data_IF_628058530143
#
_entry.id   IF_628058530143
#
_cell.length_a   1.000
_cell.length_b   1.000
_cell.length_c   1.000
_cell.angle_alpha   90.00
_cell.angle_beta   90.00
_cell.angle_gamma   90.00
#
_symmetry.space_group_name_H-M   'P 1'
#
loop_
_entity.id
_entity.type
_entity.pdbx_description
1 polymer ?
#
# COMPACT_ATOMS: atom_id res chain seq x y z
N UNK A 1 -48.15 13.04 53.71
CA UNK A 1 -48.18 14.25 52.93
C UNK A 1 -47.03 13.90 51.94
N UNK A 2 -47.58 14.01 50.50
CA UNK A 2 -46.67 14.52 49.84
C UNK A 2 -45.39 13.10 48.93
N UNK A 3 -45.99 12.64 48.30
CA UNK A 3 -44.85 11.78 46.47
C UNK A 3 -43.86 12.83 46.51
N UNK A 4 -43.09 11.86 45.52
CA UNK A 4 -42.65 12.39 44.24
C UNK A 4 -41.51 11.13 43.74
N UNK A 5 -42.48 10.54 42.86
CA UNK A 5 -42.18 9.67 42.01
C UNK A 5 -40.99 10.22 40.34
N UNK A 6 -40.47 9.44 40.05
CA UNK A 6 -39.57 9.63 38.84
C UNK A 6 -38.82 10.55 38.09
N UNK A 7 -37.85 10.22 37.25
CA UNK A 7 -37.00 9.02 36.42
C UNK A 7 -35.76 8.90 35.37
N UNK A 8 -35.45 7.62 35.22
CA UNK A 8 -35.44 7.79 33.96
C UNK A 8 -33.76 7.73 33.30
N UNK A 9 -33.42 6.75 33.23
CA UNK A 9 -31.85 6.73 31.88
C UNK A 9 -31.84 5.32 31.52
N UNK A 10 -33.14 4.51 30.84
CA UNK A 10 -33.31 3.28 29.86
C UNK A 10 -33.09 3.70 28.73
N UNK A 11 -32.40 3.39 27.41
CA UNK A 11 -32.36 3.50 26.46
C UNK A 11 -31.14 3.18 25.37
N UNK A 12 -31.40 2.13 24.76
CA UNK A 12 -30.14 1.89 23.70
C UNK A 12 -30.03 0.71 23.78
N UNK A 13 -30.18 -0.46 24.48
CA UNK A 13 -30.13 -1.93 24.22
C UNK A 13 -30.95 -2.90 23.53
N UNK A 14 -32.05 -2.00 22.76
CA UNK A 14 -33.15 -2.78 22.45
C UNK A 14 -33.39 -2.98 20.93
N UNK A 15 -32.64 -2.68 20.12
CA UNK A 15 -32.85 -2.09 18.34
C UNK A 15 -32.89 -3.57 17.56
N UNK A 16 -32.38 -4.48 18.56
CA UNK A 16 -31.70 -6.26 17.64
C UNK A 16 -33.23 -6.73 18.02
N UNK A 17 -33.35 -7.07 19.05
CA UNK A 17 -34.24 -8.34 19.77
C UNK A 17 -35.76 -8.21 20.11
N UNK A 18 -36.57 -7.63 19.22
CA UNK A 18 -37.98 -8.01 19.29
C UNK A 18 -38.92 -7.26 18.15
N UNK A 19 -38.97 -8.23 17.01
CA UNK A 19 -40.21 -7.99 16.23
C UNK A 19 -40.73 -9.65 16.06
N UNK A 20 -41.75 -9.57 16.04
CA UNK A 20 -42.52 -11.28 15.98
C UNK A 20 -43.02 -11.32 14.71
N UNK A 21 -42.97 -12.74 14.89
CA UNK A 21 -43.66 -13.69 13.63
C UNK A 21 -44.52 -13.21 12.45
N UNK A 22 -43.46 -13.22 11.45
CA UNK A 22 -44.68 -13.39 10.36
C UNK A 22 -43.72 -14.59 9.37
N UNK A 23 -44.17 -15.69 8.34
CA UNK A 23 -43.85 -16.85 8.22
C UNK A 23 -42.46 -16.71 7.03
N UNK A 24 -41.59 -16.07 7.20
CA UNK A 24 -40.44 -16.50 6.82
C UNK A 24 -39.33 -17.21 7.66
N UNK A 25 -39.72 -18.27 7.11
CA UNK A 25 -38.37 -19.43 7.44
C UNK A 25 -37.29 -18.91 8.37
N UNK A 26 -36.82 -19.47 9.32
CA UNK A 26 -35.28 -19.81 10.21
C UNK A 26 -34.67 -18.91 9.27
N UNK A 27 -34.46 -17.28 9.24
CA UNK A 27 -33.31 -16.56 8.51
C UNK A 27 -31.93 -17.20 9.38
N UNK A 28 -31.33 -18.10 8.19
CA UNK A 28 -30.24 -18.68 8.55
C UNK A 28 -29.00 -17.77 8.42
N UNK A 29 -28.07 -17.71 9.68
CA UNK A 29 -26.87 -17.15 9.83
C UNK A 29 -25.68 -17.14 8.24
N UNK A 30 -24.83 -16.56 8.41
CA UNK A 30 -23.86 -16.92 7.39
C UNK A 30 -22.79 -18.03 7.67
N UNK A 31 -22.98 -18.92 7.27
CA UNK A 31 -21.86 -20.48 7.32
C UNK A 31 -20.41 -19.86 7.09
N UNK A 32 -20.25 -19.01 6.62
CA UNK A 32 -18.75 -18.79 6.10
C UNK A 32 -18.74 -17.07 5.88
N UNK A 33 -17.57 -16.62 6.03
CA UNK A 33 -17.59 -15.03 5.15
C UNK A 33 -17.81 -14.96 3.38
N UNK A 34 -16.68 -16.22 2.81
CA UNK A 34 -17.08 -15.99 1.68
C UNK A 34 -18.97 -16.25 1.34
N UNK A 35 -20.01 -17.04 1.98
CA UNK A 35 -21.78 -17.03 1.80
C UNK A 35 -21.87 -15.18 2.06
N UNK A 36 -21.10 -14.67 3.14
CA UNK A 36 -21.53 -12.99 3.56
C UNK A 36 -21.14 -12.41 1.97
N UNK A 37 -20.14 -12.55 1.63
CA UNK A 37 -19.31 -11.51 0.72
C UNK A 37 -20.08 -12.04 -0.54
N UNK A 38 -20.67 -12.84 -0.64
CA UNK A 38 -21.57 -13.59 -1.91
C UNK A 38 -23.09 -12.75 -2.02
N UNK A 39 -23.65 -12.84 -0.59
CA UNK A 39 -24.57 -11.84 -0.55
C UNK A 39 -24.50 -10.60 -0.36
N UNK A 40 -23.54 -9.96 0.18
CA UNK A 40 -23.07 -8.52 -0.32
C UNK A 40 -22.66 -7.73 -1.53
N UNK A 41 -22.10 -9.14 -2.52
CA UNK A 41 -22.12 -8.78 -3.91
C UNK A 41 -23.50 -8.52 -4.41
N UNK A 42 -24.20 -9.80 -4.31
CA UNK A 42 -25.57 -9.31 -4.66
C UNK A 42 -26.50 -8.33 -4.65
N UNK A 43 -25.85 -7.94 -2.98
CA UNK A 43 -26.73 -6.53 -2.49
C UNK A 43 -26.34 -5.36 -3.38
N UNK A 44 -24.97 -5.54 -3.84
CA UNK A 44 -24.11 -4.15 -4.41
C UNK A 44 -24.40 -4.41 -5.73
N UNK A 45 -24.74 -5.52 -6.52
CA UNK A 45 -25.13 -5.64 -7.80
C UNK A 45 -26.65 -5.03 -7.95
N UNK A 46 -27.51 -5.46 -6.99
CA UNK A 46 -28.56 -5.03 -7.22
C UNK A 46 -29.05 -3.43 -6.85
N UNK A 47 -27.76 -3.30 -6.24
CA UNK A 47 -27.56 -1.59 -6.07
C UNK A 47 -27.03 -0.96 -7.52
N UNK A 48 -26.32 -1.26 -7.86
CA UNK A 48 -26.01 -0.46 -9.59
C UNK A 48 -26.78 -1.05 -10.61
N UNK A 49 -27.46 -1.93 -10.66
CA UNK A 49 -28.39 -2.54 -11.48
C UNK A 49 -29.83 -1.07 -11.56
N UNK A 50 -29.97 -0.66 -10.10
CA UNK A 50 -30.80 0.51 -9.86
C UNK A 50 -30.92 1.48 -10.48
N UNK A 51 -30.19 2.01 -11.02
CA UNK A 51 -30.07 3.05 -11.62
C UNK A 51 -30.34 3.07 -13.24
N UNK A 52 -30.10 1.79 -13.71
CA UNK A 52 -29.85 1.38 -15.34
C UNK A 52 -31.83 1.05 -15.53
N UNK A 53 -32.80 1.18 -14.76
CA UNK A 53 -33.86 0.98 -14.68
C UNK A 53 -34.54 1.98 -15.45
N UNK A 54 -35.42 2.73 -16.36
CA UNK A 54 -35.59 3.34 -17.30
C UNK A 54 -37.02 4.03 -16.01
N UNK A 55 -36.90 5.13 -15.49
CA UNK A 55 -38.07 5.93 -14.99
C UNK A 55 -39.64 5.88 -15.75
N UNK A 56 -39.38 5.74 -16.63
CA UNK A 56 -40.56 5.57 -17.88
C UNK A 56 -41.38 4.31 -17.26
N UNK A 57 -40.89 3.19 -17.00
CA UNK A 57 -42.02 1.91 -16.24
C UNK A 57 -42.00 1.86 -15.04
N UNK A 58 -42.58 2.44 -14.68
CA UNK A 58 -43.04 2.87 -12.82
C UNK A 58 -43.53 1.41 -12.13
N UNK A 59 -43.46 0.19 -12.77
CA UNK A 59 -43.97 -0.96 -12.33
C UNK A 59 -43.24 -1.99 -12.11
N UNK A 60 -41.93 -1.82 -13.36
CA UNK A 60 -40.94 -1.95 -13.72
C UNK A 60 -39.92 -1.57 -11.84
N UNK A 61 -39.85 -0.56 -11.86
CA UNK A 61 -39.35 0.72 -11.03
C UNK A 61 -39.35 0.42 -9.59
N UNK A 62 -40.95 0.14 -9.28
CA UNK A 62 -41.31 -0.06 -8.11
C UNK A 62 -40.89 -1.80 -7.73
N UNK A 63 -41.23 -2.37 -8.71
CA UNK A 63 -40.45 -4.20 -8.46
C UNK A 63 -39.08 -4.18 -7.93
N UNK A 64 -38.26 -3.33 -8.68
CA UNK A 64 -36.93 -3.30 -8.52
C UNK A 64 -36.50 -2.78 -7.08
N UNK A 65 -37.26 -1.94 -6.61
CA UNK A 65 -37.14 -0.89 -5.32
C UNK A 65 -37.52 -1.95 -4.05
N UNK A 66 -38.63 -2.84 -4.82
CA UNK A 66 -39.02 -3.81 -3.25
C UNK A 66 -37.92 -4.91 -3.50
N UNK A 67 -37.57 -5.23 -4.65
CA UNK A 67 -36.44 -6.50 -4.11
C UNK A 67 -35.20 -6.28 -3.71
N UNK A 68 -34.19 -5.13 -3.83
CA UNK A 68 -33.30 -4.14 -3.30
C UNK A 68 -34.10 -4.40 -2.27
N UNK A 69 -34.98 -3.72 -1.44
CA UNK A 69 -35.30 -3.55 -0.05
C UNK A 69 -35.62 -4.86 0.36
N UNK A 70 -35.80 -6.01 -0.22
CA UNK A 70 -36.07 -6.99 0.38
C UNK A 70 -34.62 -7.66 0.45
N UNK A 71 -33.90 -8.25 -0.33
CA UNK A 71 -32.20 -8.04 -0.36
C UNK A 71 -31.68 -7.83 0.89
N UNK A 72 -31.71 -6.48 1.19
CA UNK A 72 -31.05 -5.62 2.11
C UNK A 72 -31.67 -6.20 3.56
N UNK A 73 -32.83 -6.42 3.51
CA UNK A 73 -33.41 -6.82 4.76
C UNK A 73 -33.19 -7.74 4.98
N UNK A 74 -32.80 -8.87 4.20
CA UNK A 74 -32.84 -10.34 4.48
C UNK A 74 -31.25 -10.13 4.60
N UNK A 75 -30.28 -9.60 4.02
CA UNK A 75 -29.10 -9.26 4.32
C UNK A 75 -28.72 -8.97 5.82
N UNK A 76 -29.16 -8.18 6.30
CA UNK A 76 -29.03 -7.39 7.56
C UNK A 76 -29.38 -7.83 8.42
N UNK A 77 -30.41 -8.94 8.39
CA UNK A 77 -31.16 -10.23 9.11
C UNK A 77 -30.07 -11.24 9.59
N UNK A 78 -29.68 -11.71 8.38
CA UNK A 78 -28.68 -12.80 8.28
C UNK A 78 -27.43 -12.34 9.11
N UNK A 79 -27.04 -11.02 8.76
CA UNK A 79 -25.99 -10.61 9.41
C UNK A 79 -25.85 -10.82 10.82
N UNK A 80 -27.12 -10.07 11.21
CA UNK A 80 -27.63 -10.11 12.85
C UNK A 80 -27.75 -11.15 13.49
N UNK A 81 -28.35 -12.22 12.95
CA UNK A 81 -28.05 -13.37 12.87
C UNK A 81 -27.08 -14.66 13.37
N UNK A 82 -25.88 -14.01 12.78
CA UNK A 82 -24.38 -14.76 12.93
C UNK A 82 -23.64 -14.30 13.65
N UNK A 83 -23.13 -15.19 13.93
CA UNK A 83 -22.10 -15.20 15.16
C UNK A 83 -20.99 -14.53 14.82
N UNK A 84 -20.09 -14.23 16.41
CA UNK A 84 -19.09 -13.49 16.56
C UNK A 84 -17.59 -14.29 15.72
N UNK A 85 -18.31 -15.40 15.64
CA UNK A 85 -16.82 -16.34 14.80
C UNK A 85 -16.61 -15.73 13.52
N UNK A 86 -17.57 -14.87 12.65
CA UNK A 86 -17.54 -14.51 11.57
C UNK A 86 -16.73 -13.07 11.80
N UNK A 87 -15.44 -12.89 11.01
CA UNK A 87 -14.77 -11.88 11.42
C UNK A 87 -15.46 -10.36 11.13
N UNK A 88 -15.81 -10.33 10.03
CA UNK A 88 -16.91 -9.13 9.71
C UNK A 88 -18.13 -8.73 10.23
N UNK A 89 -18.81 -10.04 11.21
CA UNK A 89 -19.65 -9.69 12.55
C UNK A 89 -19.07 -8.99 13.08
N UNK A 90 -17.88 -9.48 14.08
CA UNK A 90 -17.01 -9.09 15.41
C UNK A 90 -16.50 -7.46 15.30
N UNK A 91 -16.04 -7.19 13.38
CA UNK A 91 -15.62 -5.62 13.33
C UNK A 91 -17.32 -4.99 13.41
N UNK A 92 -18.27 -5.47 12.60
CA UNK A 92 -19.52 -4.22 12.51
C UNK A 92 -19.89 -4.74 13.91
N UNK A 93 -19.98 -5.17 15.40
CA UNK A 93 -20.32 -4.82 16.74
C UNK A 93 -19.65 -4.11 17.20
N UNK A 94 -17.64 -4.69 17.37
CA UNK A 94 -17.03 -4.00 18.33
C UNK A 94 -16.83 -2.71 17.89
N UNK A 95 -17.40 -1.82 16.75
CA UNK A 95 -17.43 -0.57 16.27
C UNK A 95 -19.04 -0.05 16.18
N UNK A 96 -19.93 -0.93 16.81
CA UNK A 96 -21.23 -0.45 16.80
C UNK A 96 -21.65 -0.14 14.87
N UNK A 97 -21.37 -0.51 14.06
CA UNK A 97 -21.28 0.61 12.91
C UNK A 97 -23.01 0.13 12.26
N UNK A 98 -23.84 1.29 11.86
CA UNK A 98 -25.09 1.25 11.48
C UNK A 98 -25.17 0.79 10.27
N UNK A 99 -26.39 0.35 9.84
CA UNK A 99 -26.35 -0.54 8.64
C UNK A 99 -25.81 0.13 7.43
N UNK A 100 -26.29 1.42 7.37
CA UNK A 100 -25.30 2.20 6.06
C UNK A 100 -23.87 1.95 6.30
N UNK A 101 -23.71 2.08 7.68
CA UNK A 101 -21.78 1.90 7.78
C UNK A 101 -21.07 1.00 7.19
N UNK A 102 -22.00 -0.57 7.51
CA UNK A 102 -21.65 -1.57 6.91
C UNK A 102 -21.61 -1.90 5.47
N UNK A 103 -22.66 -1.16 5.37
CA UNK A 103 -22.96 -0.99 3.50
C UNK A 103 -21.63 -0.45 2.97
N UNK A 104 -21.50 0.57 3.48
CA UNK A 104 -20.44 1.53 2.65
C UNK A 104 -18.86 1.10 2.74
N UNK A 105 -18.68 0.41 3.82
CA UNK A 105 -17.36 -0.72 4.55
C UNK A 105 -17.04 -1.96 3.55
N UNK A 106 -18.57 -2.39 3.03
CA UNK A 106 -18.70 -3.90 2.29
C UNK A 106 -18.68 -3.22 0.38
N UNK A 107 -19.09 -2.00 0.50
CA UNK A 107 -18.72 -1.13 -1.05
C UNK A 107 -17.63 -1.32 -1.48
N UNK A 108 -17.10 -0.73 -0.64
CA UNK A 108 -15.53 -0.15 -0.24
C UNK A 108 -14.47 -1.41 -0.41
N UNK A 109 -14.75 -2.40 0.50
CA UNK A 109 -14.26 -3.78 0.48
C UNK A 109 -14.30 -4.54 -1.13
N UNK A 110 -15.41 -4.62 -1.77
CA UNK A 110 -15.70 -5.35 -2.85
C UNK A 110 -15.10 -4.58 -4.30
N UNK A 111 -14.93 -3.02 -4.41
CA UNK A 111 -14.15 -2.42 -5.01
C UNK A 111 -13.14 -2.63 -5.15
N UNK A 112 -12.14 -2.51 -4.06
CA UNK A 112 -10.62 -2.88 -3.03
C UNK A 112 -10.41 -3.91 -3.96
N UNK A 113 -11.38 -5.05 -3.91
CA UNK A 113 -11.21 -6.70 -4.19
C UNK A 113 -11.43 -6.60 -5.61
N UNK A 114 -11.93 -5.33 -6.40
CA UNK A 114 -12.24 -5.96 -7.91
C UNK A 114 -13.57 -7.31 -8.36
N UNK A 115 -14.30 -7.44 -7.37
CA UNK A 115 -14.85 -8.10 -7.20
C UNK A 115 -16.26 -8.10 -8.31
N UNK A 116 -16.30 -6.41 -8.89
CA UNK A 116 -17.29 -5.84 -9.27
C UNK A 116 -16.65 -4.91 -10.28
N UNK A 117 -16.82 -4.31 -11.71
CA UNK A 117 -16.86 -3.29 -12.23
C UNK A 117 -16.66 -1.74 -11.73
N UNK A 118 -17.74 -1.63 -10.65
CA UNK A 118 -17.24 -0.44 -9.70
C UNK A 118 -16.26 0.12 -8.90
N UNK A 119 -15.33 1.31 -9.40
CA UNK A 119 -14.56 1.57 -8.99
C UNK A 119 -15.07 2.94 -8.04
N UNK A 120 -15.05 2.53 -6.45
CA UNK A 120 -15.45 3.37 -5.39
C UNK A 120 -13.95 4.28 -4.97
N UNK A 121 -13.92 5.78 -5.55
CA UNK A 121 -12.77 6.20 -5.43
C UNK A 121 -12.92 7.61 -4.25
N UNK A 122 -14.30 7.96 -4.23
CA UNK A 122 -15.13 9.09 -3.79
C UNK A 122 -16.31 8.74 -3.03
N UNK A 123 -16.46 9.48 -1.89
CA UNK A 123 -17.55 9.89 -1.25
C UNK A 123 -19.26 9.71 -1.12
N UNK A 124 -18.64 10.43 -2.65
CA UNK A 124 -20.02 10.79 -3.42
C UNK A 124 -20.93 9.53 -4.24
N UNK A 125 -19.76 8.76 -4.75
CA UNK A 125 -20.05 7.39 -5.24
C UNK A 125 -20.53 6.42 -4.45
N UNK A 126 -19.70 6.55 -3.26
CA UNK A 126 -20.97 5.88 -2.53
C UNK A 126 -22.05 5.75 -2.07
N UNK A 127 -22.24 7.29 -1.75
CA UNK A 127 -23.48 8.18 -1.81
C UNK A 127 -24.97 7.75 -2.54
N UNK A 128 -24.17 8.06 -3.69
CA UNK A 128 -24.84 7.36 -5.49
C UNK A 128 -25.81 5.85 -5.36
N UNK A 129 -24.60 5.02 -4.73
CA UNK A 129 -24.88 3.72 -5.07
C UNK A 129 -25.33 3.47 -3.41
N UNK A 130 -25.72 4.20 -2.73
CA UNK A 130 -26.53 3.63 -1.27
C UNK A 130 -28.16 4.76 -1.38
N UNK A 131 -27.90 5.68 -2.50
CA UNK A 131 -29.10 6.78 -2.21
C UNK A 131 -30.44 6.27 -2.04
N UNK A 132 -30.98 4.95 -2.88
CA UNK A 132 -32.51 4.68 -3.06
C UNK A 132 -32.69 3.92 -1.64
N UNK A 133 -31.57 3.62 -0.57
CA UNK A 133 -32.48 2.89 0.29
C UNK A 133 -31.79 4.28 1.79
N UNK A 134 -31.14 4.92 1.80
CA UNK A 134 -30.87 5.96 3.10
C UNK A 134 -31.90 7.13 2.93
N UNK A 135 -32.08 6.88 3.91
CA UNK A 135 -33.66 8.47 4.50
C UNK A 135 -32.38 9.44 4.63
N UNK A 136 -31.57 9.20 4.87
CA UNK A 136 -30.39 10.50 5.52
C UNK A 136 -29.18 10.76 5.03
N UNK A 137 -28.98 10.59 3.54
CA UNK A 137 -27.84 10.76 2.94
C UNK A 137 -26.75 11.68 3.71
N UNK A 138 -27.07 12.62 4.33
CA UNK A 138 -26.38 13.72 5.20
C UNK A 138 -25.51 12.40 6.32
N UNK A 139 -26.14 11.29 6.78
CA UNK A 139 -25.93 10.91 7.63
C UNK A 139 -24.54 9.54 7.01
N UNK A 140 -24.92 9.53 6.04
CA UNK A 140 -23.68 8.56 5.17
C UNK A 140 -22.46 9.73 5.08
N UNK A 141 -22.43 10.76 4.68
CA UNK A 141 -21.81 11.60 3.79
C UNK A 141 -21.20 11.77 5.49
N UNK A 142 -21.76 12.09 6.49
CA UNK A 142 -20.54 12.78 7.39
C UNK A 142 -20.07 11.74 8.47
N UNK A 143 -20.85 10.13 8.18
CA UNK A 143 -19.71 9.12 8.47
C UNK A 143 -18.35 8.50 7.50
N UNK A 144 -18.59 9.19 6.17
CA UNK A 144 -17.87 9.08 5.06
C UNK A 144 -16.33 10.38 5.30
N UNK A 145 -16.92 11.25 6.25
CA UNK A 145 -16.32 12.57 6.04
C UNK A 145 -14.73 12.75 6.82
N UNK A 146 -13.80 12.99 6.76
CA UNK A 146 -12.36 13.28 7.54
C UNK A 146 -12.80 13.05 8.84
N UNK A 147 -13.91 13.67 9.72
CA UNK A 147 -13.70 13.62 10.87
C UNK A 147 -14.94 12.82 11.48
N UNK A 148 -15.23 11.75 10.07
CA UNK A 148 -16.35 10.97 10.51
C UNK A 148 -16.10 9.37 11.10
N UNK A 149 -17.12 9.21 11.04
CA UNK A 149 -17.18 7.69 12.68
C UNK A 149 -16.31 6.85 11.61
N UNK A 150 -16.11 6.84 10.65
CA UNK A 150 -15.22 5.23 9.78
C UNK A 150 -13.90 5.83 9.52
N UNK A 151 -13.38 6.90 9.33
CA UNK A 151 -12.34 7.26 9.62
C UNK A 151 -11.80 7.62 10.79
N UNK A 152 -12.53 7.88 11.41
CA UNK A 152 -11.84 8.07 13.26
C UNK A 152 -11.67 6.89 13.88
N UNK A 153 -12.36 5.62 13.26
CA UNK A 153 -12.16 3.74 13.49
C UNK A 153 -10.99 3.53 12.98
N UNK A 154 -10.69 3.68 11.94
CA UNK A 154 -9.38 3.56 10.95
C UNK A 154 -10.12 2.57 10.16
N UNK A 155 -11.67 2.25 9.74
CA UNK A 155 -12.18 1.46 8.65
C UNK A 155 -11.65 2.13 7.27
N UNK A 156 -11.58 3.38 6.89
CA UNK A 156 -11.60 4.18 5.62
C UNK A 156 -10.29 4.98 5.55
N UNK A 157 -9.84 5.30 4.99
CA UNK A 157 -8.97 6.63 5.16
C UNK A 157 -9.18 7.40 3.68
N UNK A 158 -9.27 8.63 3.86
CA UNK A 158 -9.84 10.25 3.30
C UNK A 158 -8.48 10.66 2.76
N UNK A 159 -7.76 10.86 1.44
CA UNK A 159 -7.00 10.91 1.16
C UNK A 159 -6.95 12.53 0.75
N UNK A 160 -6.48 13.39 1.44
CA UNK A 160 -7.31 15.07 1.07
C UNK A 160 -6.14 15.58 -0.04
N UNK A 161 -4.62 15.08 -0.68
CA UNK A 161 -3.47 15.48 -1.56
C UNK A 161 -3.64 15.14 -2.89
N UNK A 162 -5.16 15.36 -3.29
CA UNK A 162 -5.87 14.47 -4.46
C UNK A 162 -5.67 16.10 -5.12
N UNK A 163 -5.24 17.21 -5.94
CA UNK A 163 -5.64 18.07 -6.51
C UNK A 163 -6.85 18.43 -7.46
N UNK A 164 -6.77 17.55 -7.83
CA UNK A 164 -7.95 17.24 -8.90
C UNK A 164 -9.42 16.78 -7.99
N UNK A 165 -9.55 16.40 -6.90
CA UNK A 165 -10.47 15.84 -5.85
C UNK A 165 -11.07 16.75 -4.55
N UNK A 166 -11.94 18.03 -4.98
CA UNK A 166 -12.11 18.51 -4.02
C UNK A 166 -12.97 17.98 -2.29
N UNK A 167 -12.85 16.53 -2.78
CA UNK A 167 -13.60 15.18 -1.62
C UNK A 167 -12.82 14.79 -0.93
N UNK A 168 -11.34 14.46 -1.55
CA UNK A 168 -10.78 13.80 -0.82
C UNK A 168 -10.81 11.95 -1.72
N UNK A 169 -9.46 11.57 -1.78
CA UNK A 169 -9.82 9.96 -2.12
C UNK A 169 -10.03 8.97 -0.82
N UNK A 170 -11.49 8.98 -1.28
CA UNK A 170 -11.71 7.40 -0.59
C UNK A 170 -11.03 6.29 -0.35
N UNK A 171 -10.75 5.25 0.25
CA UNK A 171 -9.73 4.34 -0.15
C UNK A 171 -10.49 3.56 0.98
N UNK A 172 -10.65 2.26 1.15
CA UNK A 172 -10.86 1.49 2.66
C UNK A 172 -9.40 0.71 3.14
N UNK A 173 -9.19 1.17 4.67
CA UNK A 173 -8.08 0.54 4.85
C UNK A 173 -7.92 -1.04 4.79
N UNK A 174 -6.26 -1.30 4.27
CA UNK A 174 -5.73 -2.20 3.72
C UNK A 174 -6.47 -3.62 4.95
N UNK A 175 -6.05 -3.43 6.12
CA UNK A 175 -6.01 -3.88 6.98
C UNK A 175 -7.63 -4.40 7.20
N UNK A 176 -8.48 -3.71 6.86
CA UNK A 176 -10.16 -4.46 6.88
C UNK A 176 -9.75 -5.37 5.61
N UNK A 177 -9.32 -4.98 4.51
CA UNK A 177 -9.29 -6.22 3.29
C UNK A 177 -8.47 -7.36 3.55
N UNK A 178 -7.66 -7.16 4.45
CA UNK A 178 -6.74 -8.59 5.05
C UNK A 178 -7.54 -9.22 5.98
N UNK A 179 -8.15 -8.89 6.87
CA UNK A 179 -9.19 -9.24 7.14
C UNK A 179 -10.13 -10.11 6.67
N UNK A 180 -10.94 -9.59 5.53
CA UNK A 180 -11.34 -10.29 5.16
C UNK A 180 -10.95 -11.42 4.16
N UNK A 181 -9.75 -10.78 3.89
CA UNK A 181 -8.88 -12.16 3.38
C UNK A 181 -8.67 -13.93 4.39
N UNK A 182 -8.44 -13.12 5.35
CA UNK A 182 -7.31 -13.87 6.12
C UNK A 182 -8.40 -14.42 7.42
N UNK A 183 -9.66 -14.09 7.40
CA UNK A 183 -10.24 -13.89 9.26
C UNK A 183 -10.07 -13.45 10.53
N UNK A 184 -8.77 -13.25 10.36
CA UNK A 184 -7.58 -12.73 11.67
C UNK A 184 -7.65 -11.13 12.06
N UNK A 185 -8.57 -10.59 13.21
CA UNK A 185 -8.95 -9.76 13.70
C UNK A 185 -7.48 -8.85 14.06
N UNK A 186 -6.33 -9.78 14.64
CA UNK A 186 -4.94 -9.17 14.42
C UNK A 186 -4.38 -8.60 12.66
N UNK A 187 -4.72 -7.05 13.34
CA UNK A 187 -4.45 -6.55 12.03
C UNK A 187 -2.72 -6.50 11.11
N UNK A 188 -2.87 -7.02 9.78
CA UNK A 188 -2.00 -7.39 9.12
C UNK A 188 -0.32 -7.88 9.90
N UNK A 189 -0.29 -9.10 10.42
CA UNK A 189 0.39 -9.66 11.02
C UNK A 189 1.83 -9.17 10.34
N UNK A 190 2.36 -8.19 11.44
CA UNK A 190 3.55 -7.45 10.43
C UNK A 190 4.74 -8.74 10.40
N UNK A 191 4.95 -8.95 8.70
CA UNK A 191 6.02 -10.01 8.40
C UNK A 191 6.80 -9.93 9.04
N UNK A 192 7.05 -10.80 10.35
CA UNK A 192 8.23 -10.49 11.15
C UNK A 192 8.96 -11.87 10.47
N UNK A 193 10.24 -11.82 9.55
CA UNK A 193 11.54 -12.82 9.70
C UNK A 193 11.94 -13.64 10.83
N UNK A 194 11.58 -15.11 11.18
CA UNK A 194 12.11 -15.75 12.19
C UNK A 194 13.63 -15.77 11.93
N UNK A 195 14.65 -15.23 11.20
CA UNK A 195 15.52 -15.62 10.47
C UNK A 195 16.39 -14.41 9.82
N UNK A 196 17.52 -14.26 9.72
CA UNK A 196 17.93 -13.14 9.00
C UNK A 196 18.06 -13.62 7.51
N UNK A 197 17.87 -15.21 7.17
CA UNK A 197 17.96 -15.97 5.96
C UNK A 197 16.63 -16.03 4.73
N UNK A 198 15.74 -15.50 5.90
CA UNK A 198 14.49 -15.05 5.74
C UNK A 198 13.93 -14.03 5.03
N UNK A 199 14.50 -13.12 6.10
CA UNK A 199 14.83 -11.57 5.48
C UNK A 199 15.21 -11.39 4.69
N UNK A 200 16.47 -11.74 3.63
CA UNK A 200 17.09 -11.94 2.61
C UNK A 200 15.99 -12.49 1.56
N UNK A 201 15.53 -13.67 1.97
CA UNK A 201 14.49 -13.99 0.91
C UNK A 201 13.56 -13.31 0.43
N UNK A 202 12.80 -12.44 1.66
CA UNK A 202 11.95 -11.22 1.31
C UNK A 202 12.08 -10.11 0.66
N UNK A 203 13.69 -9.96 0.10
CA UNK A 203 14.54 -9.05 -0.72
C UNK A 203 13.43 -9.18 -1.79
N UNK A 204 13.58 -10.44 -2.41
CA UNK A 204 13.60 -10.53 -3.91
C UNK A 204 12.11 -10.10 -4.05
N UNK A 205 11.35 -10.52 -3.48
CA UNK A 205 9.69 -10.07 -3.35
C UNK A 205 9.85 -8.56 -3.85
N UNK A 206 10.20 -8.04 -2.85
CA UNK A 206 10.49 -6.25 -2.76
C UNK A 206 10.82 -6.12 -3.71
N UNK A 207 12.01 -6.25 -4.30
CA UNK A 207 12.96 -6.37 -5.62
C UNK A 207 11.55 -5.79 -6.57
N UNK A 208 11.15 -7.11 -6.96
CA UNK A 208 9.87 -6.91 -7.81
C UNK A 208 8.53 -5.97 -8.10
N UNK A 209 8.42 -5.69 -6.94
CA UNK A 209 7.76 -4.54 -6.41
C UNK A 209 8.21 -3.18 -6.79
N UNK A 210 9.96 -2.94 -6.68
CA UNK A 210 10.63 -1.70 -6.88
C UNK A 210 10.75 -1.54 -8.46
N UNK A 211 11.08 -2.87 -8.92
CA UNK A 211 11.17 -2.86 -10.64
C UNK A 211 9.28 -2.13 -11.31
N UNK A 212 8.54 -2.90 -10.64
CA UNK A 212 7.24 -2.31 -10.95
C UNK A 212 6.62 -0.75 -10.97
N UNK A 213 7.33 -0.20 -9.70
CA UNK A 213 7.39 1.07 -9.05
C UNK A 213 7.91 2.27 -9.90
N UNK A 214 9.40 1.79 -10.54
CA UNK A 214 10.42 2.94 -10.65
C UNK A 214 9.76 3.33 -12.07
N UNK A 215 8.72 2.38 -13.26
CA UNK A 215 8.42 2.91 -14.53
C UNK A 215 7.61 3.97 -14.39
N UNK A 216 6.42 3.47 -13.01
CA UNK A 216 5.08 4.09 -13.22
C UNK A 216 5.47 5.20 -12.59
N UNK A 217 6.84 5.70 -11.62
CA UNK A 217 6.97 6.90 -10.92
C UNK A 217 7.91 7.71 -12.46
N UNK A 218 8.34 7.75 -13.47
CA UNK A 218 8.89 8.02 -14.44
C UNK A 218 7.64 8.39 -15.34
N UNK A 219 6.52 7.27 -15.56
CA UNK A 219 5.28 7.79 -16.27
C UNK A 219 5.38 9.23 -15.61
N UNK A 220 4.55 9.13 -14.27
CA UNK A 220 3.94 10.28 -13.40
C UNK A 220 4.59 11.49 -13.68
N UNK A 221 6.17 11.00 -13.15
CA UNK A 221 7.14 12.59 -13.70
C UNK A 221 7.27 13.15 -14.65
N UNK A 222 7.06 11.84 -15.87
CA UNK A 222 6.57 13.08 -18.02
C UNK A 222 5.66 13.36 -18.10
N UNK A 223 4.11 13.35 -17.08
CA UNK A 223 2.64 13.46 -17.03
C UNK A 223 2.09 12.41 -18.25
N UNK A 224 2.45 11.36 -17.85
CA UNK A 224 1.61 10.42 -18.91
C UNK A 224 1.16 9.46 -18.36
N UNK A 225 1.86 9.51 -16.85
CA UNK A 225 1.02 8.77 -15.67
C UNK A 225 -0.36 9.05 -14.52
N UNK A 226 -0.74 8.05 -13.83
CA UNK A 226 -1.76 8.52 -13.08
C UNK A 226 -0.78 8.46 -11.99
N UNK A 227 -1.52 9.06 -10.92
CA UNK A 227 -0.67 9.55 -9.35
C UNK A 227 -0.90 8.40 -8.52
N UNK A 228 -2.35 7.47 -9.02
CA UNK A 228 -3.08 6.59 -8.38
C UNK A 228 -2.35 5.28 -8.65
N UNK A 229 -1.36 4.65 -9.66
CA UNK A 229 -0.72 3.62 -10.21
C UNK A 229 0.80 3.88 -8.62
N UNK A 230 1.21 5.42 -8.98
CA UNK A 230 2.57 5.39 -8.27
C UNK A 230 2.50 5.28 -6.33
N UNK A 231 0.75 5.93 -6.21
CA UNK A 231 0.50 5.65 -4.69
C UNK A 231 0.32 4.30 -4.23
N UNK A 232 -0.55 3.10 -5.08
CA UNK A 232 -0.02 1.89 -5.07
C UNK A 232 0.89 1.54 -4.85
N UNK A 233 1.84 1.63 -5.96
CA UNK A 233 3.15 0.75 -5.64
C UNK A 233 3.72 1.41 -4.39
N UNK A 234 3.64 2.59 -4.14
CA UNK A 234 4.92 3.23 -3.10
C UNK A 234 3.89 2.66 -1.85
N UNK A 235 2.42 2.63 -1.81
CA UNK A 235 2.10 1.98 -0.31
C UNK A 235 2.46 0.37 -0.05
N UNK A 236 2.23 -0.27 -1.14
CA UNK A 236 3.24 -1.58 -1.13
C UNK A 236 4.46 -1.55 -0.32
N UNK A 237 5.36 -1.11 -1.23
CA UNK A 237 6.62 -1.25 -1.32
C UNK A 237 6.71 -0.53 0.25
N UNK A 238 6.00 0.88 0.81
CA UNK A 238 6.14 1.59 2.29
C UNK A 238 5.73 0.19 3.22
N UNK A 239 4.47 -0.84 3.28
CA UNK A 239 4.20 -1.41 3.94
C UNK A 239 5.41 -3.16 4.20
N UNK A 240 6.08 -3.07 2.57
CA UNK A 240 7.18 -4.47 2.99
C UNK A 240 8.26 -3.76 4.14
N UNK A 241 8.59 -2.01 3.66
CA UNK A 241 9.92 -1.71 4.80
C UNK A 241 9.59 -1.85 5.89
N UNK A 242 8.51 -1.05 6.00
CA UNK A 242 7.19 -1.20 7.83
C UNK A 242 7.72 -2.81 7.97
N UNK A 243 7.57 -4.04 7.66
CA UNK A 243 7.31 -5.26 8.22
C UNK A 243 9.10 -5.44 8.16
N UNK A 244 9.97 -5.17 7.41
CA UNK A 244 11.56 -5.13 7.60
C UNK A 244 11.86 -4.55 8.64
N UNK A 245 11.41 -3.16 9.07
CA UNK A 245 11.82 -2.44 10.12
C UNK A 245 11.47 -3.05 11.81
N UNK A 246 10.02 -3.58 11.70
CA UNK A 246 9.66 -4.38 12.63
C UNK A 246 10.07 -5.72 12.91
N UNK A 247 10.71 -6.73 12.18
CA UNK A 247 11.74 -7.46 11.84
C UNK A 247 12.99 -7.17 12.74
N UNK A 248 13.35 -6.46 12.01
CA UNK A 248 14.75 -5.94 12.37
C UNK A 248 14.81 -5.18 14.26
N UNK A 249 13.28 -4.49 14.67
CA UNK A 249 13.74 -4.25 15.95
C UNK A 249 13.59 -5.22 16.98
N UNK A 250 12.69 -6.46 16.41
CA UNK A 250 12.84 -7.34 17.34
C UNK A 250 14.40 -8.38 17.45
N UNK A 251 15.05 -7.94 16.05
CA UNK A 251 16.12 -9.05 15.98
C UNK A 251 17.33 -7.63 15.90
N UNK A 252 18.24 -6.96 16.65
CA UNK A 252 18.83 -6.08 16.87
C UNK A 252 20.56 -6.67 16.39
N UNK A 253 20.55 -8.18 16.67
CA UNK A 253 21.82 -8.59 16.85
C UNK A 253 22.38 -9.08 15.19
N UNK A 254 20.97 -9.04 14.30
CA UNK A 254 21.27 -9.07 12.82
C UNK A 254 22.27 -7.99 12.07
N UNK A 255 22.71 -8.46 11.36
CA UNK A 255 23.60 -7.45 10.35
C UNK A 255 22.96 -6.15 9.72
N UNK A 256 21.95 -6.38 9.73
CA UNK A 256 21.14 -5.24 8.40
C UNK A 256 20.69 -4.80 9.47
N UNK A 257 20.29 -5.08 10.91
CA UNK A 257 19.93 -3.97 11.98
C UNK A 257 20.64 -3.17 12.34
N UNK A 258 21.97 -4.01 12.54
CA UNK A 258 23.39 -2.65 13.17
C UNK A 258 23.63 -1.79 11.70
N UNK A 259 23.43 -1.96 10.68
CA UNK A 259 23.59 -1.46 9.31
C UNK A 259 22.39 0.04 9.33
N UNK A 260 21.30 -0.55 9.63
CA UNK A 260 20.27 0.29 10.03
C UNK A 260 20.44 1.61 10.72
N UNK A 261 20.93 1.08 12.14
CA UNK A 261 21.29 1.91 12.98
C UNK A 261 22.01 2.98 12.71
N UNK A 262 23.29 2.44 12.13
CA UNK A 262 23.99 3.52 11.37
C UNK A 262 23.77 4.58 10.31
N UNK A 263 22.38 3.85 9.76
CA UNK A 263 21.62 4.55 8.20
C UNK A 263 20.49 5.90 8.83
N UNK A 264 20.64 5.91 10.43
CA UNK A 264 20.29 6.96 11.46
C UNK A 264 18.82 6.89 11.75
N UNK A 265 18.25 4.57 11.85
CA UNK A 265 17.10 5.01 11.90
C UNK A 265 16.14 4.84 11.64
N UNK A 266 15.55 5.81 10.47
CA UNK A 266 14.28 6.22 9.52
C UNK A 266 14.07 5.42 8.14
N UNK A 267 13.27 5.09 8.07
CA UNK A 267 11.91 4.83 7.01
C UNK A 267 12.52 4.80 5.71
N UNK A 268 13.28 6.38 5.41
CA UNK A 268 13.90 6.34 4.04
C UNK A 268 14.73 6.07 4.01
N UNK A 269 15.86 6.16 4.68
CA UNK A 269 16.89 5.02 4.63
C UNK A 269 17.00 3.79 4.68
N UNK A 270 16.06 3.14 5.31
CA UNK A 270 16.01 1.67 5.55
C UNK A 270 15.40 1.70 3.58
N UNK A 271 14.46 2.45 3.20
CA UNK A 271 14.17 1.99 1.78
C UNK A 271 15.24 2.01 1.05
N UNK A 272 16.14 3.19 1.16
CA UNK A 272 17.06 3.38 -0.29
C UNK A 272 18.52 2.18 0.02
N UNK A 273 18.60 1.92 1.45
CA UNK A 273 19.97 0.89 1.80
C UNK A 273 18.99 -0.55 0.98
N UNK A 274 17.58 -1.07 1.41
CA UNK A 274 16.81 -2.26 0.24
C UNK A 274 16.88 -1.82 -0.83
N UNK A 275 16.81 -0.98 -1.65
CA UNK A 275 17.28 -0.78 -2.52
C UNK A 275 18.27 -1.27 -2.89
N UNK A 276 19.74 -0.73 -2.64
CA UNK A 276 20.58 -0.59 -3.09
C UNK A 276 21.41 -2.36 -2.70
N UNK A 277 20.90 -2.81 -1.79
CA UNK A 277 21.05 -4.12 -1.39
C UNK A 277 20.19 -5.40 -2.11
N UNK A 278 18.86 -5.12 -2.80
CA UNK A 278 18.43 -5.54 -4.33
C UNK A 278 19.45 -5.54 -5.30
N UNK A 279 19.97 -4.60 -5.58
CA UNK A 279 20.93 -4.33 -6.67
C UNK A 279 22.10 -4.86 -6.34
N UNK A 280 22.60 -5.08 -5.33
CA UNK A 280 24.36 -5.58 -5.01
C UNK A 280 23.40 -7.22 -4.47
N UNK A 281 22.71 -8.06 -4.81
CA UNK A 281 22.26 -9.18 -5.08
C UNK A 281 21.71 -9.64 -5.99
N UNK A 282 21.53 -8.51 -7.36
CA UNK A 282 21.68 -9.09 -8.10
C UNK A 282 20.31 -9.26 -8.89
N UNK A 283 19.39 -8.95 -8.07
CA UNK A 283 17.69 -9.05 -7.91
C UNK A 283 17.37 -8.09 -8.82
N UNK A 284 18.16 -6.74 -9.46
CA UNK A 284 17.37 -6.24 -10.72
C UNK A 284 18.07 -7.14 -12.12
N UNK A 285 17.57 -7.16 -13.12
CA UNK A 285 18.00 -7.64 -14.43
C UNK A 285 17.55 -6.90 -15.88
N UNK A 286 17.54 -5.75 -15.26
CA UNK A 286 17.15 -4.65 -16.75
C UNK A 286 18.99 -4.20 -17.08
N UNK A 287 19.14 -3.76 -17.99
CA UNK A 287 20.03 -3.10 -18.88
C UNK A 287 20.70 -1.96 -18.12
N UNK A 288 19.79 -0.78 -17.47
CA UNK A 288 19.84 0.24 -16.53
C UNK A 288 19.67 -0.58 -15.28
N UNK A 289 21.11 -1.46 -14.62
CA UNK A 289 21.07 -1.29 -13.36
C UNK A 289 21.45 -0.54 -12.71
N UNK A 290 21.62 1.12 -13.12
CA UNK A 290 21.40 2.33 -12.27
C UNK A 290 20.38 2.44 -11.23
N UNK A 291 20.91 2.49 -10.10
CA UNK A 291 20.36 2.94 -9.15
C UNK A 291 20.44 4.51 -8.39
N UNK A 292 20.08 5.17 -9.98
CA UNK A 292 20.12 6.86 -9.84
C UNK A 292 19.75 7.52 -8.91
N UNK A 293 20.25 8.81 -8.59
CA UNK A 293 19.60 9.33 -7.44
C UNK A 293 17.72 9.97 -8.05
N UNK A 294 17.77 10.31 -8.60
CA UNK A 294 16.07 10.11 -9.09
C UNK A 294 15.75 9.36 -8.66
N UNK A 295 15.39 7.84 -9.10
CA UNK A 295 15.03 6.04 -8.54
C UNK A 295 15.33 6.13 -7.33
N UNK A 296 16.61 6.36 -6.51
CA UNK A 296 16.42 6.18 -4.60
C UNK A 296 15.78 7.64 -4.18
N UNK A 297 15.90 9.06 -4.43
CA UNK A 297 14.48 9.79 -3.98
C UNK A 297 13.45 9.25 -4.27
N UNK A 298 12.97 8.90 -5.38
CA UNK A 298 11.66 8.11 -5.88
C UNK A 298 10.80 6.77 -4.83
N UNK A 299 12.14 5.84 -4.56
CA UNK A 299 11.89 5.13 -3.56
C UNK A 299 11.78 5.45 -1.95
N UNK A 300 12.34 6.48 -1.48
CA UNK A 300 12.26 7.32 -0.50
C UNK A 300 11.86 8.25 -0.15
N UNK A 301 10.54 8.61 -1.22
CA UNK A 301 9.74 9.45 -0.94
C UNK A 301 8.04 9.08 -0.73
N UNK A 302 7.96 8.93 0.12
CA UNK A 302 6.40 8.70 1.08
C UNK A 302 5.58 10.19 0.71
N UNK A 303 5.37 10.93 0.65
CA UNK A 303 4.64 12.16 0.31
C UNK A 303 5.19 12.57 -1.28
N UNK A 304 3.98 12.62 -2.56
CA UNK A 304 3.81 12.83 -4.13
C UNK A 304 4.08 14.01 -3.84
N UNK A 305 3.74 15.19 -2.99
CA UNK A 305 3.66 16.35 -2.94
C UNK A 305 5.21 17.30 -2.71
N UNK A 306 5.64 16.76 -1.46
CA UNK A 306 7.46 17.05 -1.20
C UNK A 306 8.85 16.50 -1.94
N UNK A 307 8.76 16.55 -3.38
CA UNK A 307 10.17 15.79 -3.43
C UNK A 307 11.51 15.77 -2.33
N UNK A 308 11.08 17.01 -2.13
CA UNK A 308 12.24 17.17 -1.87
C UNK A 308 13.40 16.36 -0.84
N UNK A 309 12.49 15.95 0.16
CA UNK A 309 12.41 14.51 1.00
C UNK A 309 13.42 13.59 0.83
N UNK A 310 12.73 13.00 -0.47
CA UNK A 310 13.65 11.87 -1.33
C UNK A 310 15.01 12.32 -1.30
N UNK A 311 15.68 13.00 -2.07
CA UNK A 311 16.67 14.10 -2.15
C UNK A 311 17.74 14.68 -0.95
N UNK A 312 17.10 14.51 0.22
CA UNK A 312 17.74 15.09 0.82
C UNK A 312 18.17 13.99 1.77
N UNK A 313 17.68 12.86 1.38
CA UNK A 313 17.81 11.56 1.92
C UNK A 313 19.21 10.53 1.69
N UNK A 314 19.51 11.27 0.32
CA UNK A 314 20.70 10.40 -0.40
C UNK A 314 21.68 11.67 -0.53
N UNK A 315 21.26 13.01 0.36
CA UNK A 315 22.41 14.43 -0.17
C UNK A 315 23.48 14.37 0.59
N UNK A 316 24.54 15.35 0.64
CA UNK A 316 25.94 15.09 1.41
C UNK A 316 25.77 15.12 2.88
N UNK A 317 24.80 15.21 3.14
CA UNK A 317 24.44 15.78 4.83
C UNK A 317 23.59 14.93 5.51
N UNK A 318 23.26 13.61 4.62
CA UNK A 318 22.89 12.35 4.95
C UNK A 318 23.50 11.79 5.88
N UNK A 319 22.58 10.58 7.06
CA UNK A 319 23.64 9.97 7.40
C UNK A 319 23.71 8.53 6.57
N UNK A 320 23.57 8.36 5.43
CA UNK A 320 23.83 7.43 4.48
C UNK A 320 24.94 7.60 3.66
N UNK A 321 25.51 8.85 3.36
CA UNK A 321 26.95 9.37 3.15
C UNK A 321 27.69 9.60 4.33
N UNK A 322 27.55 10.57 5.31
CA UNK A 322 28.15 10.52 6.25
C UNK A 322 28.43 9.44 6.71
N UNK A 323 28.01 8.31 7.03
CA UNK A 323 29.08 7.43 7.89
C UNK A 323 28.88 6.29 6.61
N UNK A 324 28.98 6.59 5.38
CA UNK A 324 30.11 6.09 4.83
C UNK A 324 28.91 4.62 4.12
N UNK A 325 27.51 4.26 4.05
CA UNK A 325 26.80 3.54 3.62
C UNK A 325 26.76 3.17 2.67
N UNK A 326 26.53 4.32 1.95
CA UNK A 326 25.92 4.64 0.32
C UNK A 326 27.37 5.12 -0.45
N UNK A 327 27.80 5.38 -1.61
CA UNK A 327 28.36 6.42 -2.81
C UNK A 327 27.66 6.69 -3.76
N UNK A 328 28.54 7.64 -4.35
CA UNK A 328 28.43 7.54 -5.89
C UNK A 328 29.55 6.68 -6.67
N UNK A 329 28.77 6.35 -7.61
CA UNK A 329 29.69 5.44 -8.79
C UNK A 329 30.95 6.46 -9.27
N UNK A 330 30.15 7.44 -9.97
CA UNK A 330 31.33 8.19 -10.90
C UNK A 330 31.15 9.95 -9.81
N UNK A 331 32.57 9.96 -10.16
CA UNK A 331 32.66 11.22 -9.55
C UNK A 331 33.43 11.17 -7.98
N UNK A 332 33.57 12.63 -7.71
CA UNK A 332 34.62 12.16 -5.94
C UNK A 332 33.39 12.55 -4.75
N UNK A 333 33.29 11.83 -4.02
CA UNK A 333 32.81 12.18 -2.87
C UNK A 333 32.41 13.32 -2.28
N UNK A 334 33.24 13.93 -2.26
CA UNK A 334 33.72 15.50 -2.13
C UNK A 334 32.66 16.98 -2.69
N UNK A 335 32.02 16.14 -3.60
CA UNK A 335 31.47 17.31 -4.56
C UNK A 335 30.13 16.42 -4.66
N UNK A 336 29.40 15.84 -3.79
CA UNK A 336 27.72 15.26 -3.64
C UNK A 336 26.81 16.79 -3.54
N UNK A 337 26.49 17.66 -4.37
CA UNK A 337 25.21 18.45 -4.49
C UNK A 337 24.20 18.21 -3.81
N UNK A 338 23.43 19.76 -3.01
CA UNK A 338 22.29 18.83 -2.15
C UNK A 338 21.26 19.72 -3.16
N UNK A 339 21.72 19.65 -4.40
CA UNK A 339 20.67 19.78 -5.53
C UNK A 339 19.97 19.10 -5.97
N UNK A 340 18.35 18.87 -6.07
CA UNK A 340 17.85 17.58 -6.48
C UNK A 340 18.23 16.99 -8.03
N UNK A 341 18.52 18.23 -8.93
CA UNK A 341 18.78 17.89 -10.54
C UNK A 341 19.96 17.69 -10.84
N UNK A 342 21.17 17.78 -9.91
CA UNK A 342 22.03 17.78 -10.22
C UNK A 342 22.63 16.24 -9.59
N UNK A 343 21.43 15.51 -8.68
CA UNK A 343 21.74 14.09 -8.16
C UNK A 343 20.74 12.97 -9.16
N UNK A 344 20.28 13.63 -9.89
CA UNK A 344 19.11 12.88 -10.77
C UNK A 344 19.60 11.93 -11.52
N UNK A 345 20.82 12.10 -12.52
CA UNK A 345 21.76 10.96 -12.80
C UNK A 345 22.71 10.36 -11.87
N UNK A 346 22.90 10.22 -11.38
CA UNK A 346 23.75 9.86 -10.08
C UNK A 346 23.74 8.86 -10.08
N UNK A 347 25.12 8.10 -10.04
CA UNK A 347 24.65 6.74 -10.08
C UNK A 347 25.06 5.83 -8.55
N UNK A 348 24.33 5.57 -7.46
CA UNK A 348 24.84 4.99 -6.09
C UNK A 348 24.80 3.34 -5.85
N UNK A 349 25.76 3.26 -4.87
CA UNK A 349 26.00 1.53 -4.62
C UNK A 349 25.91 1.83 -3.28
N UNK A 350 26.10 0.37 -2.43
CA UNK A 350 26.71 0.22 -1.20
C UNK A 350 28.01 0.70 -1.24
N UNK A 351 29.00 0.90 -0.25
CA UNK A 351 30.28 1.12 0.06
C UNK A 351 30.54 -0.41 0.17
N UNK A 352 31.82 -0.82 0.47
CA UNK A 352 32.83 -1.95 0.47
C UNK A 352 32.50 -2.23 2.07
N UNK A 353 32.47 -1.10 2.76
CA UNK A 353 32.06 -1.24 4.25
C UNK A 353 31.20 -1.75 4.55
N UNK A 354 29.95 -1.31 3.93
CA UNK A 354 28.66 -1.27 4.38
C UNK A 354 27.95 -3.09 3.65
N UNK A 355 29.01 -3.35 2.25
CA UNK A 355 29.04 -5.03 2.23
C UNK A 355 29.66 -6.13 2.92
N UNK A 356 30.70 -5.24 3.73
CA UNK A 356 31.43 -6.75 4.58
C UNK A 356 30.45 -6.22 5.96
N UNK A 357 30.08 -5.16 6.42
CA UNK A 357 29.27 -5.68 7.62
C UNK A 357 28.48 -6.08 7.46
N UNK A 358 27.49 -6.37 6.15
CA UNK A 358 26.42 -7.50 5.44
C UNK A 358 26.73 -8.95 5.39
N UNK A 359 27.70 -9.38 5.21
CA UNK A 359 28.76 -10.47 5.47
C UNK A 359 28.29 -10.85 4.09
N UNK A 360 28.13 -10.16 2.84
CA UNK A 360 27.52 -10.72 1.99
C UNK A 360 28.33 -11.48 0.98
N UNK A 361 29.81 -11.45 0.96
CA UNK A 361 30.75 -12.28 0.18
C UNK A 361 30.05 -13.27 0.46
N UNK A 362 29.23 -14.60 0.76
CA UNK A 362 29.03 -15.65 0.62
C UNK A 362 27.80 -15.33 -0.25
N UNK A 363 26.92 -14.43 -0.61
CA UNK A 363 25.48 -14.42 -1.47
C UNK A 363 26.54 -13.96 -2.64
N UNK A 364 27.30 -13.21 -3.06
CA UNK A 364 27.17 -12.55 -4.18
C UNK A 364 28.34 -13.77 -4.66
N UNK A 365 28.68 -14.69 -4.44
CA UNK A 365 28.99 -15.93 -4.95
C UNK A 365 28.26 -17.28 -5.47
N UNK A 366 26.83 -16.80 -4.97
CA UNK A 366 25.72 -17.31 -5.35
C UNK A 366 25.15 -17.18 -6.71
N UNK A 367 25.08 -15.67 -6.52
CA UNK A 367 24.64 -14.78 -7.86
C UNK A 367 25.61 -14.74 -9.18
N UNK A 368 26.73 -14.82 -8.99
CA UNK A 368 27.68 -15.10 -10.26
C UNK A 368 27.53 -16.59 -11.17
N UNK A 369 26.56 -17.56 -11.03
CA UNK A 369 26.40 -19.07 -11.32
C UNK A 369 25.34 -19.10 -12.73
N UNK A 370 24.61 -17.65 -12.84
CA UNK A 370 23.93 -17.84 -13.91
C UNK A 370 24.16 -17.03 -15.30
N UNK A 371 24.60 -17.63 -16.24
CA UNK A 371 24.97 -16.71 -17.23
C UNK A 371 25.74 -15.34 -17.03
N UNK A 372 26.68 -15.43 -16.91
CA UNK A 372 27.80 -14.75 -18.30
C UNK A 372 29.18 -14.65 -17.41
N UNK A 373 29.94 -15.74 -19.01
CA UNK A 373 31.35 -15.79 -18.79
C UNK A 373 31.51 -14.28 -19.01
N UNK A 374 32.10 -13.70 -18.07
CA UNK A 374 32.94 -12.41 -17.89
C UNK A 374 33.97 -12.73 -19.41
N UNK A 375 33.66 -12.94 -20.43
CA UNK A 375 34.63 -12.61 -21.60
C UNK A 375 35.75 -11.96 -20.72
N UNK A 376 36.98 -12.38 -20.61
CA UNK A 376 38.65 -11.55 -20.45
C UNK A 376 39.02 -10.48 -21.29
N UNK A 377 38.53 -9.63 -20.77
CA UNK A 377 38.77 -8.25 -22.09
C UNK A 377 39.89 -8.85 -23.18
N UNK A 378 38.85 -9.11 -24.40
CA UNK A 378 39.56 -9.52 -25.66
C UNK A 378 40.66 -8.50 -26.48
N UNK A 379 40.53 -7.21 -25.93
CA UNK A 379 41.08 -6.60 -26.68
C UNK A 379 42.26 -5.78 -25.66
N UNK A 380 43.25 -5.66 -25.76
CA UNK A 380 44.31 -4.70 -25.20
C UNK A 380 44.00 -3.59 -25.91
N UNK A 381 44.55 -2.23 -25.51
CA UNK A 381 44.56 -1.17 -25.74
C UNK A 381 45.30 -0.84 -27.00
N UNK A 382 46.25 -1.65 -27.18
CA UNK A 382 47.20 -1.57 -28.44
C UNK A 382 46.52 -2.70 -29.66
N UNK A 383 45.28 -2.61 -29.72
CA UNK A 383 44.08 -3.70 -30.79
C UNK A 383 43.59 -2.83 -31.05
N UNK A 384 43.29 -1.36 -30.38
CA UNK A 384 42.23 -0.57 -30.93
C UNK A 384 43.20 0.22 -31.93
N UNK A 385 42.35 0.51 -33.12
CA UNK A 385 43.57 1.28 -33.97
C UNK A 385 42.72 2.88 -33.77
N UNK A 386 43.82 3.62 -32.83
CA UNK A 386 43.35 4.34 -32.11
C UNK A 386 44.80 5.22 -33.30
N UNK A 387 43.97 6.79 -33.44
CA UNK A 387 44.76 7.89 -34.39
C UNK A 387 45.85 7.84 -33.46
N UNK A 388 46.89 8.68 -34.27
CA UNK A 388 48.43 8.89 -33.29
C UNK A 388 48.24 10.18 -32.40
N UNK A 389 47.31 11.07 -32.63
CA UNK A 389 46.92 11.70 -31.41
C UNK A 389 46.51 11.21 -30.13
N UNK A 390 45.23 10.19 -30.55
CA UNK A 390 44.69 9.70 -29.31
C UNK A 390 45.65 8.92 -28.35
N UNK A 391 46.49 8.05 -29.17
CA UNK A 391 47.67 8.04 -28.69
C UNK A 391 48.60 8.20 -27.53
N UNK A 392 48.96 9.37 -27.85
CA UNK A 392 49.58 10.30 -27.10
C UNK A 392 49.39 10.90 -25.62
N UNK A 393 48.08 10.88 -25.94
CA UNK A 393 47.47 11.69 -25.04
C UNK A 393 46.86 10.62 -24.02
N UNK A 394 46.69 9.12 -24.31
CA UNK A 394 46.39 8.08 -23.30
C UNK A 394 47.71 7.04 -22.70
N UNK A 395 49.09 7.91 -23.21
CA UNK A 395 50.34 7.14 -22.85
C UNK A 395 50.88 7.90 -21.37
N UNK A 396 50.11 8.97 -20.65
CA UNK A 396 51.05 9.33 -19.39
C UNK A 396 49.67 9.06 -18.32
N UNK A 397 48.28 7.82 -18.42
CA UNK A 397 47.57 7.83 -17.51
C UNK A 397 47.45 6.67 -17.35
N UNK A 398 47.91 5.48 -18.04
CA UNK A 398 48.08 4.27 -17.38
C UNK A 398 49.62 3.75 -18.11
N UNK A 399 50.59 3.68 -17.18
CA UNK A 399 51.86 3.00 -17.46
C UNK A 399 51.78 1.42 -17.60
N UNK A 400 52.07 1.53 -18.78
CA UNK A 400 52.23 -0.54 -18.75
C UNK A 400 53.27 -1.08 -17.81
#
# INVERSE_FOLDING_TARGET
MLTKKNPATRSGREHYRNQSSSPWRKVRPFESLDALMESALELIHACCAYPDINYHDADDYTRSKQKLNALALAFHKRLACTDDTNPFVRLVRSHALEPFEVEAVLALTISRLRLTNIDITVAHEISELLEHRQRDRLKLLRSLMPDGKLNRLGLIHIDKDDPDSNEGQLDIDHRVVEWFLTGREEGVPIRIAVSEEELYAWLREISQTIVRMVPELGLFESGNGTGRQVRRARRRFGNQVTDIMESLSLHPEWKLGKLRELAGDDRQHTAIVIALLCKALGYFRWLDNSCTGQMLAGVAQWDIEDPTYGYEAIGPRSPLIVNNIIRPIYGATELISSRPEELDDIEFELTEQSLEALALNKYLQHGRRGDDGISEPRLTLDQLVLSSKVRKALKPRFPI
#
